data_IF_361007435583
#
_entry.id   IF_361007435583
#
_cell.length_a   1.000
_cell.length_b   1.000
_cell.length_c   1.000
_cell.angle_alpha   90.00
_cell.angle_beta   90.00
_cell.angle_gamma   90.00
#
_symmetry.space_group_name_H-M   'P 1'
#
loop_
_entity.id
_entity.type
_entity.pdbx_description
1 polymer ?
#
# COMPACT_ATOMS: atom_id res chain seq x y z
N UNK A 1 22.92 15.92 17.19
CA UNK A 1 23.86 14.48 17.13
C UNK A 1 23.12 13.87 15.80
N UNK A 2 24.69 12.77 14.81
CA UNK A 2 24.57 12.19 13.71
C UNK A 2 22.99 11.48 14.12
N UNK A 3 22.24 11.12 12.71
CA UNK A 3 21.79 10.06 12.78
C UNK A 3 22.62 8.53 12.84
N UNK A 4 22.25 7.57 13.59
CA UNK A 4 22.85 6.27 13.68
C UNK A 4 22.22 5.27 12.61
N UNK A 5 23.08 4.53 12.39
CA UNK A 5 23.31 3.57 11.08
C UNK A 5 21.42 2.66 11.22
N UNK A 6 21.11 1.97 10.13
CA UNK A 6 20.31 1.09 10.52
C UNK A 6 20.12 -0.36 11.48
N UNK A 7 21.29 -0.46 11.51
CA UNK A 7 21.68 -1.85 12.22
C UNK A 7 22.49 -1.47 14.21
N UNK A 8 22.81 -0.58 13.97
CA UNK A 8 23.02 0.47 14.85
C UNK A 8 21.75 0.85 16.00
N UNK A 9 20.53 1.16 14.82
CA UNK A 9 19.74 1.52 15.95
C UNK A 9 18.82 0.54 16.30
N UNK A 10 18.84 -0.85 15.73
CA UNK A 10 18.13 -2.00 16.25
C UNK A 10 19.21 -2.38 16.87
N UNK A 11 20.32 -2.74 17.15
CA UNK A 11 21.09 -3.39 18.31
C UNK A 11 21.01 -2.48 19.73
N UNK A 12 20.89 -0.92 19.53
CA UNK A 12 20.79 0.17 20.70
C UNK A 12 19.65 0.13 21.28
N UNK A 13 18.59 0.27 20.24
CA UNK A 13 17.13 0.46 21.13
C UNK A 13 16.14 -1.10 20.63
N UNK A 14 15.99 -1.46 21.92
CA UNK A 14 15.57 -2.36 22.75
C UNK A 14 14.06 -2.28 22.01
N UNK A 15 13.66 -1.06 22.34
CA UNK A 15 11.82 -0.98 22.22
C UNK A 15 11.57 -0.93 20.83
N UNK A 16 12.32 0.11 19.82
CA UNK A 16 12.23 -0.09 18.59
C UNK A 16 12.40 -1.58 18.03
N UNK A 17 12.98 -2.36 18.38
CA UNK A 17 13.32 -3.78 17.55
C UNK A 17 12.55 -4.71 18.02
N UNK A 18 11.78 -4.58 19.25
CA UNK A 18 10.84 -5.34 19.67
C UNK A 18 9.81 -5.04 18.75
N UNK A 19 8.82 -3.48 18.35
CA UNK A 19 8.27 -2.90 17.58
C UNK A 19 8.68 -3.63 16.54
N UNK A 20 9.72 -3.20 15.76
CA UNK A 20 10.19 -3.21 14.14
C UNK A 20 9.55 -5.10 13.88
N UNK A 21 10.40 -5.29 14.78
CA UNK A 21 10.38 -7.27 14.32
C UNK A 21 8.82 -7.59 14.64
N UNK A 22 7.77 -7.07 15.05
CA UNK A 22 6.62 -7.73 15.21
C UNK A 22 6.08 -7.11 14.10
N UNK A 23 6.17 -5.84 13.05
CA UNK A 23 5.86 -5.52 12.44
C UNK A 23 6.00 -6.52 11.12
N UNK A 24 7.45 -6.63 10.93
CA UNK A 24 8.29 -7.01 9.89
C UNK A 24 7.36 -8.81 10.05
N UNK A 25 7.79 -9.49 10.72
CA UNK A 25 6.78 -10.92 10.97
C UNK A 25 5.31 -10.67 10.84
N UNK A 26 4.57 -9.80 10.98
CA UNK A 26 2.72 -10.23 10.51
C UNK A 26 3.00 -9.40 9.27
N UNK A 27 3.33 -8.48 8.76
CA UNK A 27 3.76 -8.27 7.23
C UNK A 27 4.28 -9.31 6.40
N UNK A 28 5.22 -10.25 6.73
CA UNK A 28 5.24 -11.56 5.91
C UNK A 28 4.55 -12.52 5.92
N UNK A 29 3.50 -12.76 7.42
CA UNK A 29 2.82 -13.60 6.99
C UNK A 29 1.28 -12.89 6.17
N UNK A 30 1.05 -11.77 6.11
CA UNK A 30 -0.20 -11.19 5.75
C UNK A 30 -0.21 -11.97 3.84
N UNK A 31 1.21 -11.87 3.28
CA UNK A 31 1.56 -11.99 1.97
C UNK A 31 1.25 -13.41 1.69
N UNK A 32 1.64 -14.13 3.03
CA UNK A 32 1.07 -15.98 2.86
C UNK A 32 -0.35 -16.15 2.54
N UNK A 33 -1.02 -15.39 3.45
CA UNK A 33 -2.28 -14.71 3.52
C UNK A 33 -3.00 -14.60 1.66
N UNK A 34 -2.70 -13.39 1.48
CA UNK A 34 -2.68 -12.77 0.34
C UNK A 34 -2.83 -13.60 -0.60
N UNK A 35 -1.60 -14.73 -1.13
CA UNK A 35 -1.50 -15.41 -2.02
C UNK A 35 -2.36 -16.52 -2.12
N UNK A 36 -2.72 -16.89 -0.58
CA UNK A 36 -3.53 -18.00 -0.71
C UNK A 36 -5.02 -17.75 -0.94
N UNK A 37 -5.36 -16.66 -0.77
CA UNK A 37 -6.86 -15.39 -0.86
C UNK A 37 -6.46 -15.49 -2.21
N UNK A 38 -5.54 -15.41 -3.78
CA UNK A 38 -5.49 -15.21 -4.94
C UNK A 38 -5.86 -16.46 -5.63
N UNK A 39 -5.28 -17.77 -5.00
CA UNK A 39 -5.34 -19.09 -5.76
C UNK A 39 -7.05 -19.18 -5.36
N UNK A 40 -7.17 -19.28 -4.14
CA UNK A 40 -9.17 -20.21 -3.96
C UNK A 40 -9.73 -18.93 -4.83
N UNK A 41 -9.76 -17.94 -5.33
CA UNK A 41 -10.43 -17.20 -6.03
C UNK A 41 -10.41 -18.21 -7.34
N UNK A 42 -9.03 -18.15 -7.97
CA UNK A 42 -8.94 -19.14 -9.18
C UNK A 42 -9.80 -20.66 -8.99
N UNK A 43 -9.49 -20.87 -7.86
CA UNK A 43 -9.59 -22.86 -8.00
C UNK A 43 -10.76 -22.96 -8.02
N UNK A 44 -11.78 -22.12 -7.17
CA UNK A 44 -13.22 -22.25 -6.71
C UNK A 44 -13.89 -21.40 -7.75
N UNK A 45 -13.66 -20.33 -8.58
CA UNK A 45 -14.82 -19.34 -9.29
C UNK A 45 -14.32 -19.12 -10.69
N UNK A 46 -12.79 -19.26 -10.85
CA UNK A 46 -12.02 -18.46 -11.67
C UNK A 46 -12.89 -17.18 -12.07
N UNK A 47 -13.06 -16.05 -11.42
CA UNK A 47 -13.62 -15.33 -11.47
C UNK A 47 -12.38 -13.88 -11.40
N UNK A 48 -12.10 -13.20 -12.64
CA UNK A 48 -11.50 -12.23 -12.59
C UNK A 48 -12.13 -11.01 -12.28
N UNK A 49 -13.47 -10.93 -12.31
CA UNK A 49 -14.24 -10.21 -11.05
C UNK A 49 -14.46 -10.33 -9.79
N UNK A 50 -14.17 -11.13 -9.19
CA UNK A 50 -13.87 -11.35 -7.86
C UNK A 50 -12.53 -11.25 -7.31
N UNK A 51 -11.57 -11.56 -8.15
CA UNK A 51 -10.05 -10.75 -8.05
C UNK A 51 -10.78 -9.19 -7.53
N UNK A 52 -11.16 -9.39 -8.52
CA UNK A 52 -11.00 -6.77 -8.73
C UNK A 52 -11.62 -6.73 -7.19
N UNK A 53 -12.85 -7.80 -6.96
CA UNK A 53 -13.08 -7.27 -5.58
C UNK A 53 -12.51 -7.48 -4.47
N UNK A 54 -11.73 -8.29 -4.21
CA UNK A 54 -10.84 -8.74 -3.14
C UNK A 54 -10.27 -7.85 -3.07
N UNK A 55 -9.52 -6.91 -4.08
CA UNK A 55 -8.43 -6.03 -4.02
C UNK A 55 -9.33 -4.96 -3.63
N UNK A 56 -10.83 -4.63 -3.74
CA UNK A 56 -11.80 -3.41 -3.78
C UNK A 56 -11.68 -3.39 -2.37
N UNK A 57 -12.30 -4.56 -1.65
CA UNK A 57 -12.50 -4.50 -0.17
C UNK A 57 -11.20 -4.56 0.55
N UNK A 58 -10.34 -5.00 0.11
CA UNK A 58 -9.06 -5.43 0.80
C UNK A 58 -8.40 -3.45 1.33
N UNK A 59 -8.40 -2.85 -0.09
CA UNK A 59 -8.06 -1.17 -0.05
C UNK A 59 -9.30 -0.29 0.32
N UNK A 60 -10.38 -0.62 0.31
CA UNK A 60 -11.16 0.27 0.87
C UNK A 60 -11.52 0.07 2.43
N UNK A 61 -11.27 -0.94 2.61
CA UNK A 61 -11.73 -1.57 3.98
C UNK A 61 -10.49 -0.58 4.83
N UNK A 62 -9.22 -1.04 4.48
CA UNK A 62 -7.90 -0.39 5.08
C UNK A 62 -7.91 1.01 5.20
N UNK A 63 -8.77 1.68 4.11
CA UNK A 63 -8.65 3.46 4.13
C UNK A 63 -10.12 4.04 4.76
N UNK A 64 -10.65 3.12 4.65
CA UNK A 64 -12.16 3.48 5.63
C UNK A 64 -11.76 3.53 7.21
N UNK A 65 -11.30 3.01 7.52
CA UNK A 65 -10.98 3.18 9.23
C UNK A 65 -9.41 3.99 9.85
N UNK A 66 -8.80 4.55 8.66
CA UNK A 66 -7.82 5.64 8.98
C UNK A 66 -8.22 6.55 9.89
N UNK A 67 -9.05 7.40 9.49
CA UNK A 67 -9.25 8.36 10.26
C UNK A 67 -9.74 7.84 11.59
N UNK A 68 -10.68 7.09 11.37
CA UNK A 68 -11.00 6.40 12.80
C UNK A 68 -9.71 5.96 13.65
N UNK A 69 -8.89 5.54 13.50
CA UNK A 69 -7.64 4.59 14.20
C UNK A 69 -6.89 5.97 14.34
N UNK A 70 -6.65 6.51 13.74
CA UNK A 70 -5.82 7.67 14.36
C UNK A 70 -6.47 8.67 15.83
N UNK A 71 -7.69 8.67 15.56
CA UNK A 71 -8.10 8.77 16.94
C UNK A 71 -8.49 8.19 18.13
N UNK A 72 -8.51 7.07 17.59
CA UNK A 72 -8.08 5.77 18.68
C UNK A 72 -6.90 5.76 19.37
N UNK A 73 -5.86 5.88 18.12
CA UNK A 73 -4.43 6.04 18.89
C UNK A 73 -3.99 6.92 19.82
N UNK A 74 -4.96 8.14 19.65
CA UNK A 74 -4.38 9.33 20.08
C UNK A 74 -5.02 9.11 21.99
N UNK A 75 -6.27 8.11 21.35
CA UNK A 75 -7.40 8.30 23.30
C UNK A 75 -7.11 6.98 23.68
N UNK A 76 -6.27 5.90 23.05
CA UNK A 76 -5.95 4.54 23.82
C UNK A 76 -4.68 4.16 23.79
N UNK A 77 -4.19 3.35 24.53
CA UNK A 77 -2.79 2.91 24.65
C UNK A 77 -2.58 2.61 23.42
N UNK A 78 -1.71 2.70 22.66
CA UNK A 78 -1.09 2.67 21.52
C UNK A 78 -0.82 0.87 21.27
N UNK A 79 -0.09 0.73 22.28
CA UNK A 79 0.48 -0.87 22.64
C UNK A 79 -0.73 -1.87 22.19
N UNK A 80 -2.13 -0.92 23.39
CA UNK A 80 -3.51 -2.55 23.38
C UNK A 80 -3.73 -2.12 22.51
N UNK A 81 -4.10 -1.23 21.20
CA UNK A 81 -5.05 -1.45 19.58
C UNK A 81 -3.45 -2.61 18.69
N UNK A 82 -2.47 -2.47 19.12
CA UNK A 82 -1.76 -3.59 18.15
C UNK A 82 -1.91 -5.04 18.90
N UNK A 83 -1.68 -5.03 20.44
CA UNK A 83 -1.68 -6.47 20.78
C UNK A 83 -3.34 -7.13 19.90
N UNK A 84 -4.24 -5.95 20.21
CA UNK A 84 -5.67 -6.56 19.92
C UNK A 84 -5.66 -6.74 18.35
N UNK A 85 -5.74 -5.98 17.73
CA UNK A 85 -5.22 -6.18 16.37
C UNK A 85 -4.62 -7.33 15.59
N UNK A 86 -3.20 -7.86 16.52
CA UNK A 86 -2.78 -9.09 15.99
C UNK A 86 -3.41 -10.36 16.64
N UNK A 87 -4.19 -10.19 17.97
CA UNK A 87 -4.61 -11.28 18.24
C UNK A 87 -6.20 -11.62 17.75
N UNK A 88 -6.76 -10.67 17.59
CA UNK A 88 -8.28 -10.99 16.56
C UNK A 88 -7.72 -11.44 15.34
N UNK A 89 -6.64 -11.36 14.65
CA UNK A 89 -6.27 -11.34 12.93
C UNK A 89 -5.87 -12.75 13.03
N UNK A 90 -5.41 -13.62 14.59
CA UNK A 90 -4.87 -14.74 14.80
C UNK A 90 -6.23 -15.76 14.48
N UNK A 91 -7.09 -15.11 14.76
CA UNK A 91 -8.70 -16.42 15.20
C UNK A 91 -9.28 -16.03 13.67
N UNK A 92 -8.92 -14.52 12.87
CA UNK A 92 -9.77 -14.42 11.25
C UNK A 92 -8.49 -15.44 10.34
N UNK A 93 -7.38 -15.41 10.78
CA UNK A 93 -6.37 -16.22 9.78
C UNK A 93 -7.22 -17.39 10.07
N UNK A 94 -7.03 -18.03 11.37
CA UNK A 94 -7.90 -19.39 11.00
C UNK A 94 -9.23 -20.00 10.70
N UNK A 95 -10.12 -18.66 10.60
CA UNK A 95 -11.60 -18.67 10.03
C UNK A 95 -11.29 -19.00 8.55
N UNK A 96 -10.24 -18.75 7.77
CA UNK A 96 -9.95 -18.85 6.65
C UNK A 96 -10.03 -20.19 6.16
N UNK A 97 -9.61 -21.54 7.22
CA UNK A 97 -9.80 -22.88 6.82
C UNK A 97 -11.02 -23.53 6.40
N UNK A 98 -11.71 -22.14 7.47
CA UNK A 98 -13.24 -22.50 6.56
C UNK A 98 -13.90 -22.33 5.01
N UNK A 99 -13.07 -21.83 4.57
CA UNK A 99 -13.32 -22.15 3.25
C UNK A 99 -13.26 -23.41 2.33
N UNK A 100 -14.11 -23.75 1.69
CA UNK A 100 -14.02 -24.72 1.12
C UNK A 100 -14.87 -24.93 0.03
N UNK A 101 -15.10 -23.88 -0.77
CA UNK A 101 -15.78 -23.82 -1.61
C UNK A 101 -16.38 -23.05 -2.25
N UNK A 102 -17.18 -22.46 -3.34
CA UNK A 102 -17.68 -20.98 -4.32
C UNK A 102 -18.34 -20.57 -3.32
N UNK A 103 -19.60 -21.25 -2.47
CA UNK A 103 -20.31 -20.53 -2.05
C UNK A 103 -19.70 -19.74 -0.60
N UNK A 104 -18.29 -20.01 0.07
CA UNK A 104 -17.61 -19.61 1.12
C UNK A 104 -17.09 -18.33 0.46
N UNK A 105 -16.90 -18.13 -0.95
CA UNK A 105 -16.24 -17.07 -1.64
C UNK A 105 -16.42 -15.75 -0.72
N UNK A 106 -17.96 -15.38 -0.14
CA UNK A 106 -18.53 -13.98 0.23
C UNK A 106 -18.03 -13.93 2.03
N UNK A 107 -17.94 -14.84 2.64
CA UNK A 107 -17.80 -15.01 3.91
C UNK A 107 -15.58 -14.86 3.94
N UNK A 108 -15.25 -15.46 2.85
CA UNK A 108 -13.93 -15.33 2.79
C UNK A 108 -13.56 -13.64 2.40
N UNK A 109 -14.19 -13.13 1.40
CA UNK A 109 -14.30 -11.66 1.52
C UNK A 109 -14.61 -11.00 2.62
N UNK A 110 -15.54 -11.05 3.34
CA UNK A 110 -15.80 -10.59 4.37
C UNK A 110 -14.60 -10.55 5.61
N UNK A 111 -14.59 -11.72 5.75
CA UNK A 111 -13.01 -12.08 6.56
C UNK A 111 -11.75 -11.25 6.09
N UNK A 112 -11.27 -11.35 5.08
CA UNK A 112 -10.63 -10.12 4.40
C UNK A 112 -10.46 -9.04 4.55
N UNK A 113 -11.50 -8.60 4.42
CA UNK A 113 -12.26 -7.09 4.63
C UNK A 113 -11.77 -6.58 6.28
N UNK A 114 -12.28 -7.31 7.51
CA UNK A 114 -12.50 -7.19 8.84
C UNK A 114 -10.34 -7.45 9.28
N UNK A 115 -9.89 -8.30 8.27
CA UNK A 115 -8.60 -8.18 8.50
C UNK A 115 -7.57 -6.67 8.32
N UNK A 116 -8.43 -5.98 7.03
CA UNK A 116 -7.72 -5.32 6.56
C UNK A 116 -7.82 -3.51 7.54
N UNK A 117 -9.44 -4.33 8.13
CA UNK A 117 -10.01 -2.71 8.96
C UNK A 117 -8.74 -2.93 10.28
N UNK A 118 -8.28 -3.71 10.83
CA UNK A 118 -7.76 -4.23 12.00
C UNK A 118 -6.03 -4.31 11.37
N UNK A 119 -5.86 -4.44 10.43
CA UNK A 119 -4.41 -4.00 10.13
C UNK A 119 -4.12 -2.48 9.52
N UNK A 120 -5.56 -2.01 9.60
CA UNK A 120 -5.33 -0.25 9.23
C UNK A 120 -5.16 0.11 10.81
N UNK A 121 -5.70 -0.51 11.76
CA UNK A 121 -5.54 0.40 13.31
C UNK A 121 -4.46 -0.32 14.02
N UNK A 122 -3.61 -1.24 13.43
CA UNK A 122 -2.58 -1.53 13.88
C UNK A 122 -1.68 -0.76 13.28
N UNK A 123 -1.40 -0.95 11.60
CA UNK A 123 -0.33 0.58 11.24
C UNK A 123 -0.50 1.96 11.66
N UNK A 124 -2.01 2.20 12.24
CA UNK A 124 -1.83 3.42 12.94
C UNK A 124 -1.44 3.64 14.01
N UNK A 125 -1.86 2.95 14.85
CA UNK A 125 -1.12 2.84 16.11
C UNK A 125 0.52 2.46 16.03
N UNK A 126 1.22 1.90 15.27
CA UNK A 126 2.66 1.61 14.94
C UNK A 126 3.05 3.08 14.86
N UNK A 127 2.69 3.60 13.56
CA UNK A 127 3.35 4.94 13.18
C UNK A 127 3.22 5.81 14.31
N UNK A 128 2.52 6.42 14.89
CA UNK A 128 2.11 6.99 16.04
C UNK A 128 3.01 6.59 17.67
N UNK A 129 3.13 5.15 17.59
CA UNK A 129 3.95 5.14 18.51
C UNK A 129 5.43 5.30 18.40
N UNK A 130 5.82 5.16 17.06
CA UNK A 130 7.37 5.27 16.89
C UNK A 130 8.21 6.69 17.24
N UNK A 131 7.83 8.10 17.41
CA UNK A 131 8.12 9.14 18.19
C UNK A 131 8.49 9.21 19.80
N UNK A 132 7.82 8.10 20.45
CA UNK A 132 7.55 7.97 21.65
C UNK A 132 8.90 6.91 22.03
N UNK A 133 9.17 6.48 21.01
CA UNK A 133 10.60 5.26 21.34
C UNK A 133 11.83 5.44 20.82
N UNK A 134 11.98 6.57 19.50
CA UNK A 134 12.70 6.65 19.16
C UNK A 134 13.28 8.11 18.80
N UNK A 135 14.74 9.09 19.55
CA UNK A 135 14.90 10.60 19.60
C UNK A 135 14.75 10.75 18.02
N UNK A 136 14.59 12.01 18.24
CA UNK A 136 13.52 12.68 17.50
C UNK A 136 15.16 12.46 16.08
N UNK A 137 16.16 12.12 16.60
CA UNK A 137 17.36 12.52 15.03
C UNK A 137 17.73 11.00 14.81
N UNK A 138 17.23 10.14 15.15
CA UNK A 138 17.24 8.67 14.26
C UNK A 138 15.60 8.15 13.92
N UNK A 139 14.39 9.08 13.82
CA UNK A 139 13.08 8.86 13.31
C UNK A 139 13.26 8.53 11.82
N UNK A 140 14.09 9.45 11.59
CA UNK A 140 14.38 9.26 9.88
C UNK A 140 14.76 7.66 9.34
N UNK A 141 16.28 7.37 10.14
CA UNK A 141 16.13 6.38 9.88
C UNK A 141 15.39 5.77 10.41
N UNK A 142 14.57 5.11 11.58
CA UNK A 142 13.42 4.46 11.83
C UNK A 142 12.42 4.45 10.81
N UNK A 143 11.77 5.65 10.13
CA UNK A 143 11.25 5.58 9.10
C UNK A 143 11.58 4.60 7.57
N UNK A 144 12.67 4.87 7.76
CA UNK A 144 13.62 4.80 5.97
C UNK A 144 13.66 2.71 6.26
N UNK A 145 13.78 2.06 7.36
CA UNK A 145 14.12 0.86 7.98
C UNK A 145 12.39 0.19 7.53
N UNK A 146 11.53 1.28 8.02
CA UNK A 146 10.19 0.40 8.20
C UNK A 146 9.40 0.69 6.12
N UNK A 147 9.75 1.25 6.03
CA UNK A 147 9.29 1.34 4.46
C UNK A 147 10.67 0.50 3.63
N UNK A 148 11.76 0.02 3.67
CA UNK A 148 12.93 -1.04 3.52
C UNK A 148 11.92 -2.41 3.67
N UNK A 149 11.29 -2.50 5.06
CA UNK A 149 10.68 -3.59 5.30
C UNK A 149 9.71 -3.87 4.72
N UNK A 150 8.77 -2.84 4.56
CA UNK A 150 7.75 -3.10 3.94
C UNK A 150 7.91 -3.96 2.35
N UNK A 151 8.65 -3.30 1.33
CA UNK A 151 9.21 -3.67 0.29
C UNK A 151 9.89 -4.99 0.11
N UNK A 152 10.51 -5.29 1.18
CA UNK A 152 10.92 -6.44 1.37
C UNK A 152 10.37 -7.93 1.98
N UNK A 153 8.97 -7.21 2.70
CA UNK A 153 8.05 -8.13 2.86
C UNK A 153 6.92 -8.43 1.65
N UNK A 154 6.85 -7.62 0.61
CA UNK A 154 6.45 -7.36 -0.33
C UNK A 154 6.92 -8.65 -1.39
N UNK A 155 8.20 -8.00 -1.16
CA UNK A 155 9.42 -9.37 -2.13
C UNK A 155 9.21 -10.75 -1.60
N UNK A 156 9.78 -10.68 -0.66
CA UNK A 156 10.06 -12.17 0.02
C UNK A 156 8.96 -12.73 0.92
N UNK A 157 7.62 -12.07 1.05
CA UNK A 157 6.96 -12.75 1.52
C UNK A 157 5.53 -13.25 0.48
N UNK A 158 5.63 -12.66 -0.42
CA UNK A 158 5.14 -13.01 -1.86
C UNK A 158 5.55 -14.07 -2.54
N UNK A 159 6.75 -14.14 -2.89
CA UNK A 159 7.49 -15.49 -3.43
C UNK A 159 7.72 -16.47 -2.17
N UNK A 160 7.56 -16.34 -0.94
CA UNK A 160 7.80 -17.57 -0.03
C UNK A 160 6.32 -18.01 0.17
N UNK A 161 5.51 -17.17 0.15
CA UNK A 161 4.14 -17.39 0.36
C UNK A 161 3.65 -18.44 -0.88
N UNK A 162 4.21 -18.35 -2.32
CA UNK A 162 3.36 -18.99 -3.53
C UNK A 162 4.19 -19.95 -3.29
N UNK A 163 5.53 -20.47 -2.85
CA UNK A 163 5.99 -21.28 -2.55
C UNK A 163 5.59 -22.59 -1.56
N UNK A 164 5.12 -21.92 -0.42
CA UNK A 164 4.33 -22.22 0.51
C UNK A 164 3.21 -22.67 0.12
N UNK A 165 2.38 -22.13 -0.78
CA UNK A 165 0.42 -21.85 -0.98
C UNK A 165 0.92 -23.79 -2.15
N UNK A 166 2.10 -24.10 -3.25
CA UNK A 166 2.19 -24.39 -3.91
C UNK A 166 2.05 -25.89 -3.28
N UNK A 167 3.41 -25.53 -2.77
CA UNK A 167 3.92 -26.84 -1.72
C UNK A 167 3.37 -27.83 -0.91
N UNK A 168 2.34 -27.15 0.03
CA UNK A 168 1.71 -27.33 1.44
C UNK A 168 0.02 -26.58 1.10
N UNK A 169 -0.21 -26.29 0.27
CA UNK A 169 -1.36 -25.91 0.25
C UNK A 169 -1.74 -24.53 0.94
N UNK A 170 -2.94 -24.16 0.32
CA UNK A 170 -3.73 -22.47 0.87
C UNK A 170 -3.60 -23.04 2.60
N UNK A 171 -4.19 -24.19 3.37
CA UNK A 171 -3.98 -24.27 4.63
C UNK A 171 -3.00 -24.08 5.48
N UNK A 172 -1.17 -24.32 4.85
CA UNK A 172 -0.45 -23.44 4.93
C UNK A 172 -0.12 -22.76 5.09
N UNK A 173 -0.60 -21.99 4.66
CA UNK A 173 -0.80 -20.21 4.41
C UNK A 173 -1.38 -19.60 5.58
N UNK A 174 -2.59 -20.01 5.65
CA UNK A 174 -2.88 -19.23 6.81
C UNK A 174 -2.66 -19.85 8.40
N UNK A 175 -1.90 -20.78 8.42
CA UNK A 175 -1.72 -21.09 9.55
C UNK A 175 -0.43 -20.33 9.89
N UNK A 176 0.29 -20.27 8.93
CA UNK A 176 1.75 -19.61 8.87
C UNK A 176 1.22 -17.93 9.35
N UNK A 177 0.26 -17.77 8.53
CA UNK A 177 0.28 -16.51 9.25
C UNK A 177 -0.86 -16.02 10.39
N UNK A 178 -1.53 -16.74 10.66
CA UNK A 178 -1.97 -16.91 12.42
C UNK A 178 -0.91 -17.22 13.28
N UNK A 179 0.45 -17.78 12.51
CA UNK A 179 1.88 -18.16 13.90
C UNK A 179 2.13 -16.90 13.69
N UNK A 180 2.37 -16.13 12.59
CA UNK A 180 3.34 -15.00 12.43
C UNK A 180 2.55 -13.45 13.39
N UNK A 181 1.16 -13.50 13.27
CA UNK A 181 0.39 -12.69 14.24
C UNK A 181 0.72 -13.16 15.83
N UNK A 182 0.65 -14.34 16.32
CA UNK A 182 1.11 -14.80 17.67
C UNK A 182 2.46 -14.40 17.72
N UNK A 183 3.36 -14.35 16.93
CA UNK A 183 5.05 -13.71 17.41
C UNK A 183 5.03 -12.74 17.09
N UNK A 184 4.21 -11.61 16.70
CA UNK A 184 3.90 -10.75 16.60
C UNK A 184 3.79 -10.14 17.80
N UNK A 185 2.02 -10.74 18.67
CA UNK A 185 1.98 -10.28 19.75
C UNK A 185 2.54 -10.65 20.73
N UNK A 186 3.24 -11.58 20.66
CA UNK A 186 4.64 -11.92 21.69
C UNK A 186 5.49 -11.17 21.97
N UNK A 187 6.15 -10.82 21.05
CA UNK A 187 7.21 -9.56 20.77
C UNK A 187 6.57 -8.30 21.02
N UNK A 188 5.00 -8.11 21.03
CA UNK A 188 5.06 -6.74 21.60
C UNK A 188 4.49 -6.56 22.87
N UNK A 189 4.58 -7.75 23.81
CA UNK A 189 4.09 -8.08 25.35
C UNK A 189 4.97 -7.01 25.83
N UNK A 190 6.18 -7.41 26.03
CA UNK A 190 6.76 -6.63 26.36
C UNK A 190 7.23 -5.09 26.46
N UNK A 191 7.05 -4.93 25.21
CA UNK A 191 7.04 -3.53 24.50
C UNK A 191 6.47 -2.23 25.58
N UNK A 192 7.63 -1.77 26.19
CA UNK A 192 7.23 -0.54 26.80
C UNK A 192 7.43 0.94 25.62
N UNK A 193 6.06 1.64 26.17
CA UNK A 193 5.18 2.93 25.43
C UNK A 193 5.15 3.71 26.13
N UNK A 194 6.16 4.73 26.21
CA UNK A 194 5.80 5.83 26.88
C UNK A 194 4.80 6.84 26.01
N UNK A 195 3.12 7.04 26.42
CA UNK A 195 2.45 7.69 26.15
C UNK A 195 1.72 8.07 26.67
N UNK A 196 1.20 9.86 26.36
CA UNK A 196 0.43 10.91 27.01
C UNK A 196 -0.94 10.36 26.31
N UNK A 197 -1.83 9.71 26.85
CA UNK A 197 -3.06 9.39 26.25
C UNK A 197 -3.38 11.07 26.24
N UNK A 198 -4.20 11.53 25.15
CA UNK A 198 -4.84 12.73 25.36
C UNK A 198 -6.12 12.98 26.10
N UNK A 199 -6.64 14.12 26.03
CA UNK A 199 -7.57 14.30 26.89
C UNK A 199 -8.91 14.07 26.21
N UNK A 200 -10.15 13.64 26.72
CA UNK A 200 -11.57 13.72 26.08
C UNK A 200 -11.70 14.37 25.43
N UNK A 201 -12.21 13.85 23.95
CA UNK A 201 -12.32 15.32 22.92
C UNK A 201 -13.66 14.76 23.14
N UNK A 202 -14.83 15.74 23.24
CA UNK A 202 -15.75 16.49 23.53
C UNK A 202 -16.68 15.60 22.09
N UNK A 203 -17.56 14.58 22.12
CA UNK A 203 -18.39 13.98 21.50
C UNK A 203 -17.77 12.98 20.63
N UNK A 204 -18.97 11.68 19.81
CA UNK A 204 -18.95 10.45 19.76
C UNK A 204 -17.69 10.56 18.09
N UNK A 205 -17.08 9.37 18.45
CA UNK A 205 -15.91 9.31 17.59
C UNK A 205 -15.84 9.26 15.79
N UNK A 206 -16.89 8.99 15.49
CA UNK A 206 -17.63 9.16 14.02
C UNK A 206 -17.53 10.32 13.55
N UNK A 207 -18.51 11.11 14.11
CA UNK A 207 -18.47 12.38 13.95
C UNK A 207 -17.54 13.35 14.01
N UNK A 208 -16.61 13.16 14.46
CA UNK A 208 -15.18 14.10 14.84
C UNK A 208 -13.91 13.72 13.71
N UNK A 209 -14.04 12.02 13.62
CA UNK A 209 -13.74 11.61 12.15
C UNK A 209 -14.05 12.22 10.70
N UNK A 210 -15.12 11.93 10.78
CA UNK A 210 -16.17 13.13 9.71
C UNK A 210 -15.47 14.58 9.34
N UNK A 211 -15.78 15.36 11.21
CA UNK A 211 -15.47 16.48 10.99
C UNK A 211 -13.95 17.15 10.98
N UNK A 212 -12.88 16.18 10.83
CA UNK A 212 -11.65 15.82 10.74
C UNK A 212 -11.11 16.02 9.29
N UNK A 213 -11.94 15.33 8.17
CA UNK A 213 -11.68 14.78 7.18
C UNK A 213 -12.32 16.08 6.14
N UNK A 214 -13.76 16.35 6.54
CA UNK A 214 -14.02 17.74 5.93
C UNK A 214 -12.96 18.99 6.03
N UNK A 215 -12.84 19.20 7.23
CA UNK A 215 -11.62 20.43 7.25
C UNK A 215 -10.35 20.35 6.57
N UNK A 216 -9.69 18.34 6.15
CA UNK A 216 -8.62 18.63 5.64
C UNK A 216 -8.85 18.35 4.59
N UNK A 217 -10.39 18.07 3.93
CA UNK A 217 -11.14 18.67 2.33
C UNK A 217 -10.86 19.91 1.91
N UNK A 218 -11.48 20.80 2.97
CA UNK A 218 -11.17 21.95 3.10
C UNK A 218 -10.41 22.67 2.63
N UNK A 219 -9.05 22.83 3.40
CA UNK A 219 -7.81 22.80 3.58
C UNK A 219 -7.00 22.48 2.46
N UNK A 220 -7.17 21.65 1.27
CA UNK A 220 -6.96 20.82 0.67
C UNK A 220 -7.51 21.57 -1.07
N UNK A 221 -8.71 21.87 -1.10
CA UNK A 221 -9.72 22.29 -1.92
C UNK A 221 -9.09 24.03 -1.95
N UNK A 222 -8.62 24.39 -0.67
CA UNK A 222 -8.62 26.27 -0.43
C UNK A 222 -6.66 26.43 -1.30
N UNK A 223 -6.25 25.26 -1.54
CA UNK A 223 -4.53 25.07 -1.79
C UNK A 223 -4.54 24.59 -2.96
N UNK A 224 -4.32 24.96 -4.26
CA UNK A 224 -4.20 24.42 -5.42
C UNK A 224 -3.11 23.39 -5.33
N UNK A 225 -1.86 23.73 -4.84
CA UNK A 225 -0.88 22.59 -4.47
C UNK A 225 -0.81 21.44 -3.74
N UNK A 226 -1.42 21.67 -2.42
CA UNK A 226 -2.29 20.81 -1.70
C UNK A 226 -2.83 19.08 -2.38
N UNK A 227 -4.14 20.32 -3.67
CA UNK A 227 -4.84 19.29 -3.84
C UNK A 227 -3.67 18.24 -5.19
N UNK A 228 -3.11 18.91 -5.73
CA UNK A 228 -2.26 18.48 -6.98
C UNK A 228 -1.35 17.41 -6.15
N UNK A 229 -0.68 17.40 -5.04
CA UNK A 229 0.10 16.34 -4.05
C UNK A 229 -1.16 15.37 -3.64
N UNK A 230 -1.90 15.13 -3.32
CA UNK A 230 -3.09 14.53 -2.66
C UNK A 230 -3.13 13.67 -3.92
N UNK A 231 -3.84 14.08 -5.53
CA UNK A 231 -4.04 13.17 -6.37
C UNK A 231 -2.38 12.55 -6.98
N UNK A 232 -1.47 12.85 -6.57
CA UNK A 232 -0.36 12.07 -6.94
C UNK A 232 -0.21 11.01 -7.40
N UNK A 233 -0.71 10.17 -6.05
CA UNK A 233 -0.65 8.60 -5.76
C UNK A 233 -2.03 8.03 -6.59
N UNK A 234 -2.95 8.80 -6.61
CA UNK A 234 -4.37 8.57 -7.17
C UNK A 234 -4.03 8.43 -8.57
N UNK A 235 -3.61 9.57 -8.83
CA UNK A 235 -2.79 9.15 -10.90
C UNK A 235 -2.49 8.32 -11.29
N UNK A 236 -1.34 7.48 -10.43
CA UNK A 236 -1.17 6.55 -11.02
C UNK A 236 -2.43 5.12 -10.56
N UNK A 237 -3.20 4.98 -9.46
CA UNK A 237 -3.61 4.30 -9.03
C UNK A 237 -5.11 4.22 -9.99
N UNK A 238 -5.22 5.37 -10.82
CA UNK A 238 -6.72 5.14 -11.76
C UNK A 238 -6.31 3.68 -12.93
N UNK A 239 -4.98 3.11 -13.09
CA UNK A 239 -4.76 2.30 -13.31
C UNK A 239 -3.89 1.21 -12.88
N UNK A 240 -3.39 1.42 -11.70
CA UNK A 240 -2.83 0.46 -10.91
C UNK A 240 -3.46 -0.65 -10.32
N UNK A 241 -4.77 -0.78 -10.07
CA UNK A 241 -5.81 -1.35 -9.31
C UNK A 241 -5.73 -2.81 -10.28
N UNK A 242 -6.09 -2.21 -11.48
CA UNK A 242 -5.90 -3.40 -13.17
C UNK A 242 -4.19 -3.90 -12.82
N UNK A 243 -3.56 -2.92 -13.38
CA UNK A 243 -1.90 -3.29 -13.60
C UNK A 243 -1.47 -4.24 -12.71
N UNK A 244 -1.56 -4.00 -11.61
CA UNK A 244 -0.52 -4.30 -10.70
C UNK A 244 -1.61 -5.18 -9.69
N UNK A 245 -2.76 -5.16 -9.29
CA UNK A 245 -3.54 -5.91 -8.84
C UNK A 245 -3.91 -7.35 -9.73
N UNK A 246 -5.19 -6.77 -10.26
CA UNK A 246 -5.76 -7.87 -11.40
C UNK A 246 -4.92 -8.51 -12.35
N UNK A 247 -4.30 -8.27 -13.32
CA UNK A 247 -3.86 -8.94 -14.79
C UNK A 247 -2.28 -9.15 -14.39
N UNK A 248 -1.79 -8.56 -12.94
CA UNK A 248 -0.59 -9.53 -12.49
C UNK A 248 -1.13 -10.85 -12.38
N UNK A 249 -1.64 -10.73 -11.03
CA UNK A 249 -2.65 -12.23 -10.20
C UNK A 249 -2.88 -13.19 -11.55
N UNK A 250 -3.47 -12.44 -12.83
CA UNK A 250 -4.47 -13.35 -14.16
C UNK A 250 -2.92 -14.04 -14.73
N UNK A 251 -1.77 -13.01 -15.19
CA UNK A 251 -0.68 -13.38 -15.86
C UNK A 251 -0.30 -14.17 -14.72
N UNK A 252 0.00 -14.30 -13.58
CA UNK A 252 0.64 -15.21 -12.08
C UNK A 252 0.06 -16.80 -12.80
N UNK A 253 -1.16 -16.60 -12.95
CA UNK A 253 -2.11 -18.03 -12.99
C UNK A 253 -1.55 -19.14 -14.09
N UNK A 254 -1.07 -18.22 -15.18
CA UNK A 254 -0.36 -19.08 -16.14
C UNK A 254 0.97 -18.85 -16.84
N UNK A 255 1.66 -19.10 -15.94
CA UNK A 255 2.88 -19.10 -16.19
C UNK A 255 3.75 -20.40 -16.17
N UNK A 256 4.40 -20.72 -17.60
CA UNK A 256 4.63 -22.10 -17.84
C UNK A 256 6.11 -22.64 -17.21
N UNK A 257 5.87 -23.71 -16.60
CA UNK A 257 6.91 -24.13 -15.74
C UNK A 257 6.36 -23.81 -13.93
N UNK A 258 5.50 -23.15 -13.63
CA UNK A 258 5.20 -22.60 -12.52
C UNK A 258 3.95 -23.04 -12.29
N UNK A 259 3.45 -23.19 -10.90
CA UNK A 259 1.98 -23.39 -10.82
C UNK A 259 1.64 -21.73 -10.22
N UNK A 260 0.28 -22.19 -10.32
CA UNK A 260 -0.14 -20.43 -9.82
C UNK A 260 -0.08 -19.57 -8.93
N UNK A 261 0.23 -20.37 -7.66
CA UNK A 261 0.92 -19.53 -6.36
C UNK A 261 2.20 -19.10 -6.52
N UNK A 262 2.98 -20.00 -7.47
CA UNK A 262 4.59 -19.13 -7.49
C UNK A 262 4.28 -18.44 -8.22
N UNK A 263 3.53 -18.00 -9.75
CA UNK A 263 3.37 -17.24 -10.86
C UNK A 263 3.19 -16.12 -9.61
N UNK A 264 2.20 -15.96 -9.32
CA UNK A 264 1.43 -14.76 -8.35
C UNK A 264 2.81 -14.22 -7.60
N UNK A 265 3.33 -15.24 -6.96
CA UNK A 265 4.76 -14.73 -5.85
C UNK A 265 5.70 -14.21 -6.87
N UNK A 266 6.07 -14.81 -8.17
CA UNK A 266 7.19 -14.31 -8.82
C UNK A 266 6.65 -12.62 -9.17
N UNK A 267 5.46 -12.46 -9.69
CA UNK A 267 5.16 -11.19 -9.99
C UNK A 267 5.05 -10.35 -8.80
N UNK A 268 4.56 -10.49 -8.03
CA UNK A 268 4.46 -9.44 -6.51
C UNK A 268 6.60 -9.32 -6.04
N UNK A 269 7.11 -10.24 -5.93
CA UNK A 269 8.57 -10.54 -5.90
C UNK A 269 9.53 -8.96 -6.63
N UNK A 270 9.08 -9.33 -8.26
CA UNK A 270 9.32 -8.49 -9.16
C UNK A 270 8.86 -6.33 -8.34
N UNK A 271 7.62 -6.53 -8.10
CA UNK A 271 6.94 -5.65 -7.70
C UNK A 271 7.65 -5.15 -6.61
N UNK A 272 8.03 -5.88 -5.44
CA UNK A 272 8.45 -5.86 -4.32
C UNK A 272 10.14 -5.20 -4.52
N UNK A 273 10.65 -5.83 -5.50
CA UNK A 273 12.21 -5.09 -5.49
C UNK A 273 11.98 -3.94 -6.38
N UNK A 274 11.17 -3.58 -7.22
CA UNK A 274 11.30 -2.19 -7.71
C UNK A 274 10.12 -1.59 -7.03
N UNK A 275 9.40 -1.33 -6.56
CA UNK A 275 9.24 -0.76 -5.03
C UNK A 275 10.26 -0.33 -4.32
N UNK A 276 11.25 -1.03 -3.68
CA UNK A 276 12.11 -0.83 -2.88
C UNK A 276 13.09 -0.34 -3.40
N UNK A 277 13.65 -0.15 -4.60
CA UNK A 277 14.45 0.24 -5.81
C UNK A 277 13.93 1.87 -5.62
N UNK A 278 12.60 2.37 -5.74
CA UNK A 278 11.99 3.16 -6.46
C UNK A 278 12.77 4.46 -5.64
N UNK A 279 12.56 5.00 -4.00
CA UNK A 279 13.03 5.56 -3.61
C UNK A 279 14.35 6.01 -3.57
N UNK A 280 15.27 4.80 -3.65
CA UNK A 280 16.31 4.68 -3.70
C UNK A 280 17.11 5.63 -5.00
N UNK A 281 16.79 5.10 -6.25
CA UNK A 281 16.84 6.18 -7.84
C UNK A 281 16.07 7.18 -7.35
N UNK A 282 15.14 7.48 -6.88
CA UNK A 282 14.82 8.59 -6.85
C UNK A 282 15.56 9.93 -5.88
N UNK A 283 16.18 9.38 -5.02
CA UNK A 283 16.85 10.28 -3.93
C UNK A 283 18.38 10.50 -4.29
N UNK A 284 19.14 9.62 -5.39
CA UNK A 284 19.96 9.44 -5.63
C UNK A 284 20.02 10.42 -7.17
N UNK A 285 18.96 10.48 -7.80
CA UNK A 285 18.67 11.22 -9.42
C UNK A 285 18.29 12.62 -9.44
N UNK A 286 17.49 12.45 -8.66
CA UNK A 286 15.71 13.53 -8.72
C UNK A 286 16.08 14.74 -7.13
N UNK A 287 17.71 15.30 -7.67
CA UNK A 287 18.08 16.10 -6.13
C UNK A 287 17.45 17.50 -6.41
N UNK A 288 16.48 17.98 -7.72
CA UNK A 288 15.86 18.95 -7.74
C UNK A 288 14.80 19.39 -7.51
N UNK A 289 14.96 19.68 -6.10
CA UNK A 289 12.90 19.63 -5.39
C UNK A 289 11.68 20.39 -6.32
N UNK A 290 12.25 21.46 -6.82
CA UNK A 290 11.50 22.43 -7.89
C UNK A 290 10.70 21.36 -9.08
N UNK A 291 11.51 20.44 -9.62
CA UNK A 291 11.11 19.29 -10.85
C UNK A 291 10.17 18.33 -10.14
N UNK A 292 9.80 18.40 -9.05
CA UNK A 292 9.12 17.06 -8.36
C UNK A 292 7.97 16.92 -8.52
N UNK A 293 7.20 17.93 -8.44
CA UNK A 293 5.67 18.35 -9.05
C UNK A 293 5.80 17.53 -10.42
N UNK A 294 6.63 18.09 -11.29
CA UNK A 294 6.64 17.32 -12.69
C UNK A 294 6.90 15.99 -12.82
N UNK A 295 8.16 15.71 -12.14
CA UNK A 295 8.65 14.45 -12.14
C UNK A 295 7.85 13.53 -11.46
N UNK A 296 6.99 13.44 -10.38
CA UNK A 296 5.54 12.59 -10.20
C UNK A 296 4.94 12.08 -11.53
N UNK A 297 3.96 13.07 -11.90
CA UNK A 297 3.34 12.92 -13.66
C UNK A 297 4.67 11.75 -14.30
N UNK A 298 5.77 12.71 -14.58
CA UNK A 298 6.81 11.38 -15.48
C UNK A 298 6.93 10.25 -14.94
N UNK A 299 6.86 9.79 -13.91
CA UNK A 299 6.98 8.90 -13.29
C UNK A 299 5.98 7.95 -13.48
N UNK A 300 5.10 8.00 -13.43
CA UNK A 300 3.11 7.60 -13.98
C UNK A 300 3.78 7.41 -15.21
N UNK A 301 4.07 8.09 -16.35
CA UNK A 301 4.01 7.69 -17.37
C UNK A 301 5.13 6.64 -17.90
N UNK A 302 6.23 6.88 -16.79
CA UNK A 302 7.02 5.75 -17.22
C UNK A 302 6.55 4.06 -16.82
N UNK A 303 5.93 4.43 -15.53
CA UNK A 303 5.32 3.16 -15.11
C UNK A 303 4.46 3.07 -16.07
N UNK A 304 3.43 3.39 -16.52
CA UNK A 304 2.52 2.65 -17.87
C UNK A 304 3.22 2.41 -19.14
N UNK A 305 4.60 3.02 -19.75
CA UNK A 305 5.54 3.09 -20.45
C UNK A 305 5.64 1.14 -20.47
N UNK A 306 6.04 0.97 -19.37
CA UNK A 306 6.55 -0.47 -19.23
C UNK A 306 5.51 -1.11 -18.69
N UNK A 307 4.36 -1.20 -18.23
CA UNK A 307 3.03 -1.66 -18.39
C UNK A 307 2.84 -2.01 -19.74
N UNK A 308 2.75 -1.29 -20.56
CA UNK A 308 3.07 -1.32 -22.02
C UNK A 308 3.14 -2.24 -23.07
N UNK A 309 4.65 -2.20 -22.22
CA UNK A 309 5.20 -3.65 -23.24
C UNK A 309 5.31 -4.55 -22.33
N UNK A 310 4.68 -4.88 -21.44
CA UNK A 310 4.63 -5.93 -20.55
C UNK A 310 3.32 -6.47 -21.46
N UNK A 311 1.94 -5.68 -21.80
CA UNK A 311 1.35 -5.99 -22.71
C UNK A 311 1.59 -6.68 -23.83
N UNK A 312 2.42 -5.73 -24.37
CA UNK A 312 3.16 -6.63 -25.97
C UNK A 312 3.91 -7.47 -26.02
N UNK A 313 4.33 -7.78 -24.86
CA UNK A 313 5.27 -8.92 -24.67
C UNK A 313 4.86 -10.12 -23.73
N UNK A 314 4.06 -9.98 -23.32
CA UNK A 314 3.02 -10.75 -22.33
C UNK A 314 2.91 -12.20 -23.22
N UNK A 315 3.59 -13.55 -22.66
CA UNK A 315 3.64 -15.02 -23.11
C UNK A 315 4.59 -15.12 -23.78
N UNK A 316 5.83 -14.43 -24.57
CA UNK A 316 6.89 -14.44 -24.82
C UNK A 316 8.34 -15.00 -23.70
N UNK A 317 8.28 -14.17 -22.72
CA UNK A 317 9.22 -14.39 -21.71
C UNK A 317 8.80 -14.09 -19.97
N UNK A 318 8.92 -15.27 -19.13
CA UNK A 318 8.09 -14.51 -17.69
C UNK A 318 9.31 -13.65 -17.39
N UNK A 319 10.96 -14.23 -17.46
CA UNK A 319 11.70 -13.56 -16.69
C UNK A 319 11.70 -11.94 -17.54
N UNK A 320 11.64 -11.45 -18.95
CA UNK A 320 10.91 -10.48 -19.01
C UNK A 320 9.99 -9.52 -18.84
N UNK A 321 9.15 -10.44 -18.47
CA UNK A 321 7.76 -10.07 -17.57
C UNK A 321 8.45 -9.26 -16.13
N UNK A 322 8.97 -10.17 -15.42
CA UNK A 322 9.60 -9.80 -14.60
C UNK A 322 10.07 -8.89 -14.04
N UNK A 323 11.51 -8.21 -14.93
CA UNK A 323 12.17 -7.07 -15.69
C UNK A 323 11.02 -5.79 -15.54
N UNK A 324 10.36 -5.74 -16.11
CA UNK A 324 9.10 -5.10 -16.91
C UNK A 324 8.59 -4.39 -16.04
N UNK A 325 8.12 -4.97 -15.09
CA UNK A 325 7.41 -5.13 -13.85
C UNK A 325 8.23 -4.50 -12.73
N UNK A 326 9.73 -4.90 -12.60
CA UNK A 326 10.51 -4.30 -11.39
C UNK A 326 10.80 -2.46 -11.89
N UNK A 327 10.65 -2.37 -13.41
CA UNK A 327 10.93 -1.07 -13.87
C UNK A 327 9.89 -0.25 -13.25
N UNK A 328 8.43 -0.83 -14.02
CA UNK A 328 7.32 0.28 -13.91
C UNK A 328 7.05 0.32 -12.28
N UNK A 329 7.59 -0.74 -11.45
CA UNK A 329 7.26 -0.27 -9.96
C UNK A 329 8.61 0.39 -9.27
N UNK A 330 9.48 0.70 -10.14
CA UNK A 330 10.93 1.15 -9.59
C UNK A 330 10.17 2.97 -9.70
N UNK A 331 9.37 3.11 -11.14
CA UNK A 331 8.90 4.75 -11.02
C UNK A 331 7.94 4.83 -10.25
N UNK A 332 6.91 3.79 -9.90
CA UNK A 332 5.65 4.16 -9.11
C UNK A 332 6.44 4.23 -7.79
N UNK A 333 7.53 3.51 -7.23
CA UNK A 333 7.94 3.64 -5.91
C UNK A 333 8.66 5.83 -5.86
N UNK A 334 9.18 5.53 -6.64
CA UNK A 334 9.89 7.18 -7.10
C UNK A 334 8.29 8.40 -6.68
N UNK A 335 7.85 8.17 -7.37
CA UNK A 335 6.09 8.90 -7.19
C UNK A 335 5.56 8.61 -6.23
N UNK A 336 5.54 7.93 -5.22
CA UNK A 336 5.02 7.53 -3.71
C UNK A 336 6.29 8.17 -2.84
N UNK A 337 7.23 8.09 -3.31
CA UNK A 337 8.20 8.59 -2.13
C UNK A 337 8.42 10.68 -2.22
N UNK A 338 8.14 10.87 -3.41
CA UNK A 338 8.88 12.64 -4.16
C UNK A 338 7.01 12.92 -3.51
N UNK A 339 6.13 12.11 -3.58
CA UNK A 339 4.82 13.08 -3.54
C UNK A 339 4.47 12.69 -1.41
N UNK A 340 4.95 11.57 -0.92
CA UNK A 340 4.66 11.97 0.19
C UNK A 340 6.12 12.89 1.14
N UNK A 341 7.41 13.08 0.19
CA UNK A 341 7.66 14.01 0.83
C UNK A 341 7.40 15.80 0.59
N UNK A 342 7.00 15.58 -0.21
CA UNK A 342 6.59 17.46 -1.29
C UNK A 342 4.74 17.55 0.10
N UNK A 343 4.21 16.10 0.27
CA UNK A 343 3.09 16.23 1.49
C UNK A 343 3.85 16.92 3.00
N UNK A 344 4.59 16.48 3.31
CA UNK A 344 5.38 16.66 4.71
C UNK A 344 5.87 17.83 4.35
N UNK A 345 6.59 18.29 3.60
CA UNK A 345 6.83 19.81 3.65
C UNK A 345 6.02 21.03 3.44
N UNK A 346 4.86 20.47 2.52
CA UNK A 346 3.82 21.72 2.13
C UNK A 346 2.83 21.94 2.96
N UNK A 347 2.56 20.59 4.00
CA UNK A 347 1.59 20.93 5.25
C UNK A 347 1.93 21.18 6.09
N UNK A 348 0.89 21.85 7.06
CA UNK A 348 1.78 22.23 8.78
C UNK A 348 1.13 20.77 8.93
N UNK A 349 1.84 20.87 9.95
CA UNK A 349 1.72 19.64 11.05
C UNK A 349 0.46 19.34 11.82
N UNK A 350 -0.14 20.68 12.62
CA UNK A 350 -1.57 20.21 12.66
C UNK A 350 -2.57 19.68 12.04
N UNK A 351 -2.46 19.18 10.70
CA UNK A 351 -3.38 19.21 9.61
C UNK A 351 -2.78 17.78 8.85
N UNK A 352 -1.49 17.69 9.04
CA UNK A 352 -0.78 16.54 8.05
C UNK A 352 -1.59 15.35 8.02
N UNK A 353 -1.50 15.04 9.32
CA UNK A 353 -2.29 13.98 9.33
C UNK A 353 -3.67 13.61 8.53
N UNK A 354 -4.74 14.51 8.67
CA UNK A 354 -6.05 15.14 7.96
C UNK A 354 -5.50 14.61 6.28
N UNK A 355 -4.72 15.61 5.84
CA UNK A 355 -3.84 15.26 4.18
C UNK A 355 -3.78 14.17 4.40
N UNK A 356 -3.07 13.32 5.15
CA UNK A 356 -2.78 11.84 4.68
C UNK A 356 -3.74 11.21 4.79
N UNK A 357 -4.71 10.81 5.48
CA UNK A 357 -5.99 10.04 5.44
C UNK A 357 -6.77 10.49 4.11
N UNK A 358 -6.70 11.64 3.60
CA UNK A 358 -7.52 11.62 2.48
C UNK A 358 -6.58 11.28 1.10
N UNK A 359 -5.11 11.66 1.06
CA UNK A 359 -4.46 11.35 -0.04
C UNK A 359 -5.07 9.46 -0.10
N UNK A 360 -4.51 9.02 1.35
CA UNK A 360 -4.90 7.28 1.10
C UNK A 360 -6.17 6.92 0.92
N UNK A 361 -7.04 7.56 1.47
CA UNK A 361 -8.59 7.43 0.64
C UNK A 361 -8.66 7.72 -0.82
N UNK A 362 -8.51 8.58 -0.91
CA UNK A 362 -8.39 9.05 -2.82
C UNK A 362 -7.78 7.96 -3.64
N UNK A 363 -6.43 7.71 -2.94
CA UNK A 363 -5.66 6.25 -4.17
C UNK A 363 -6.55 5.47 -4.02
N UNK A 364 -7.28 5.16 -2.43
CA UNK A 364 -7.64 3.13 -2.61
C UNK A 364 -8.98 3.37 -3.03
N UNK A 365 -9.81 4.24 -3.56
CA UNK A 365 -11.06 4.40 -4.37
C UNK A 365 -10.75 4.74 -5.43
N UNK A 366 -9.34 5.15 -6.37
CA UNK A 366 -8.90 4.99 -7.29
C UNK A 366 -8.24 3.58 -7.68
N UNK A 367 -7.48 3.16 -6.68
CA UNK A 367 -7.36 1.54 -7.07
C UNK A 367 -8.51 0.43 -6.81
N UNK A 368 -9.18 0.85 -5.89
CA UNK A 368 -10.30 -0.03 -5.83
C UNK A 368 -11.32 -0.13 -7.14
N UNK A 369 -11.36 1.63 -7.61
CA UNK A 369 -12.10 1.42 -9.18
C UNK A 369 -11.59 0.49 -9.94
N UNK A 370 -10.52 0.76 -10.36
CA UNK A 370 -9.15 0.38 -11.25
C UNK A 370 -9.65 -1.18 -11.24
N UNK A 371 -8.98 -1.66 -10.12
CA UNK A 371 -9.45 -3.14 -9.42
C UNK A 371 -10.82 -3.87 -9.93
N UNK A 372 -11.78 -3.34 -10.09
CA UNK A 372 -13.20 -3.78 -10.25
C UNK A 372 -13.45 -3.48 -11.21
N UNK A 373 -12.84 -2.83 -11.75
CA UNK A 373 -13.30 -2.31 -13.70
C UNK A 373 -12.54 -3.42 -14.56
N UNK A 374 -11.20 -3.86 -13.87
CA UNK A 374 -10.08 -4.46 -14.43
C UNK A 374 -10.74 -5.73 -14.97
N UNK A 375 -11.49 -6.44 -13.34
CA UNK A 375 -11.79 -7.97 -13.17
C UNK A 375 -13.16 -7.99 -14.06
N UNK A 376 -14.22 -7.02 -13.84
CA UNK A 376 -14.94 -7.16 -14.91
C UNK A 376 -15.03 -7.07 -15.96
N UNK A 377 -13.98 -6.54 -16.78
CA UNK A 377 -13.94 -5.97 -18.38
C UNK A 377 -13.16 -7.56 -18.60
N UNK A 378 -12.45 -8.23 -18.12
CA UNK A 378 -11.64 -9.42 -18.54
C UNK A 378 -12.94 -10.65 -18.46
N UNK A 379 -13.87 -10.58 -17.34
CA UNK A 379 -14.38 -12.00 -16.65
C UNK A 379 -15.57 -11.90 -18.03
N UNK A 380 -15.72 -10.54 -18.59
CA UNK A 380 -16.93 -10.83 -19.60
C UNK A 380 -16.93 -10.58 -20.85
N UNK A 381 -15.12 -10.68 -21.25
CA UNK A 381 -14.60 -10.60 -22.65
C UNK A 381 -14.34 -9.65 -23.53
N UNK A 382 -14.52 -8.20 -22.64
CA UNK A 382 -14.50 -6.84 -23.29
C UNK A 382 -13.18 -6.72 -23.61
N UNK A 383 -12.41 -7.45 -22.74
CA UNK A 383 -10.52 -7.31 -22.66
C UNK A 383 -9.88 -8.58 -22.59
N UNK A 384 -9.02 -8.50 -23.24
CA UNK A 384 -8.19 -10.21 -23.26
C UNK A 384 -7.06 -9.29 -22.43
N UNK A 385 -6.02 -10.44 -21.26
CA UNK A 385 -5.26 -10.05 -20.74
C UNK A 385 -4.22 -9.34 -20.88
N UNK A 386 -3.79 -9.33 -22.81
CA UNK A 386 -2.77 -8.37 -23.19
C UNK A 386 -3.64 -7.28 -23.70
N UNK A 387 -4.68 -6.99 -24.29
CA UNK A 387 -5.82 -5.73 -24.16
C UNK A 387 -5.78 -4.83 -23.31
N UNK A 388 -5.52 -5.71 -22.50
CA UNK A 388 -5.99 -5.04 -20.84
C UNK A 388 -5.36 -4.40 -20.05
N UNK A 389 -3.70 -5.05 -19.99
CA UNK A 389 -2.71 -4.07 -19.83
C UNK A 389 -2.09 -3.65 -21.15
N UNK A 390 -2.11 -3.04 -21.90
CA UNK A 390 -2.13 -2.28 -22.97
C UNK A 390 -3.47 -0.83 -22.72
N UNK A 391 -4.72 -1.28 -22.49
CA UNK A 391 -5.53 -0.24 -22.54
C UNK A 391 -5.59 0.64 -20.83
N UNK A 392 -5.12 -0.32 -19.78
CA UNK A 392 -4.62 0.10 -18.91
C UNK A 392 -3.54 1.12 -18.52
N UNK A 393 -2.34 0.55 -19.17
CA UNK A 393 -0.95 1.08 -19.29
C UNK A 393 -1.05 2.46 -19.85
N UNK A 394 -1.86 2.88 -21.12
CA UNK A 394 -2.25 3.73 -21.93
C UNK A 394 -3.08 4.61 -21.00
N UNK A 395 -4.46 4.50 -20.36
CA UNK A 395 -4.56 5.10 -19.57
C UNK A 395 -3.71 5.80 -17.89
N UNK A 396 -2.84 4.74 -17.57
CA UNK A 396 -1.63 5.49 -16.92
C UNK A 396 -1.37 6.41 -17.58
N UNK A 397 -0.51 6.51 -18.51
CA UNK A 397 -0.13 7.09 -18.83
C UNK A 397 -0.18 8.11 -19.32
N UNK A 398 -2.10 8.45 -19.52
CA UNK A 398 -2.35 9.67 -20.25
C UNK A 398 -2.96 10.46 -18.58
N UNK A 399 -2.97 9.65 -17.53
CA UNK A 399 -3.20 10.13 -16.49
C UNK A 399 -1.62 10.89 -15.87
N UNK A 400 -0.77 10.13 -16.02
CA UNK A 400 0.39 10.88 -15.97
C UNK A 400 1.15 12.09 -16.92
N UNK A 401 0.27 11.89 -17.79
CA UNK A 401 0.48 13.42 -18.92
C UNK A 401 -0.39 14.46 -18.59
N UNK A 402 -1.77 14.07 -17.92
CA UNK A 402 -2.51 15.54 -17.94
C UNK A 402 -1.97 15.90 -16.23
N UNK A 403 -1.62 14.97 -15.39
CA UNK A 403 -0.81 14.78 -13.50
C UNK A 403 0.03 16.28 -14.08
N UNK A 404 1.20 16.06 -14.93
CA UNK A 404 2.37 16.50 -15.80
C UNK A 404 1.97 17.61 -16.10
N UNK A 405 0.86 18.13 -16.98
CA UNK A 405 0.46 18.81 -17.75
C UNK A 405 -0.11 20.07 -16.29
N UNK A 406 -1.09 19.62 -15.14
CA UNK A 406 -1.82 20.22 -14.43
C UNK A 406 -0.77 21.12 -13.28
N UNK A 407 -0.88 22.21 -13.85
CA UNK A 407 0.27 22.62 -12.67
C UNK A 407 -0.57 24.49 -11.86
N UNK A 408 -1.54 23.77 -11.08
CA UNK A 408 -2.02 24.62 -9.95
C UNK A 408 -1.30 25.34 -9.23
N UNK A 409 0.22 24.76 -8.90
CA UNK A 409 1.05 25.53 -7.92
C UNK A 409 1.77 26.25 -8.59
N UNK A 410 1.60 26.70 -10.02
CA UNK A 410 2.42 28.05 -10.57
C UNK A 410 1.63 29.29 -9.88
N UNK A 411 2.10 30.12 -9.26
CA UNK A 411 1.74 31.82 -8.75
C UNK A 411 1.33 32.04 -10.14
N UNK A 412 0.24 32.57 -9.56
CA UNK A 412 -0.41 33.51 -11.13
C UNK A 412 0.69 34.58 -11.03
N UNK A 413 1.20 34.61 -12.26
CA UNK A 413 2.43 36.28 -12.45
C UNK A 413 1.15 37.41 -12.54
N UNK A 414 1.28 38.16 -11.06
CA UNK A 414 0.93 39.06 -11.03
C UNK A 414 1.26 40.23 -12.65
N UNK A 415 0.09 40.10 -13.31
CA UNK A 415 0.64 41.14 -14.12
C UNK A 415 0.60 42.20 -13.41
N UNK A 416 1.54 43.25 -13.00
CA UNK A 416 1.55 44.28 -12.38
C UNK A 416 1.60 45.72 -13.52
N UNK A 417 0.28 45.45 -14.02
CA UNK A 417 0.04 46.78 -14.68
C UNK A 417 1.00 48.16 -14.28
N UNK A 418 1.59 48.02 -14.53
CA UNK A 418 2.56 49.41 -14.77
C UNK A 418 1.41 50.24 -15.43
N UNK A 419 1.17 51.33 -14.35
CA UNK A 419 0.16 52.07 -14.99
C UNK A 419 0.84 53.22 -14.80
N UNK A 420 1.32 54.05 -16.23
CA UNK A 420 1.88 55.29 -16.03
C UNK A 420 1.95 56.03 -15.45
#
# INVERSE_FOLDING_TARGET
MKSIGYLELLKTNKQFRRLWSASVVSMLGEWFNTIALFLLIFEYTESEFLLGILFTVRMLCFALLQPISGLLADRMNRKHIMIASNFIQIFLALCFLGVNGPEDIGWMLGLSGVMMLLHGAYVTAERAALPNIVSKENLATANALDAASWSSALCIGAMLGGVVVELYGVEAAFIIDALTFLLGTVLLIPLTLPQTIGEEMDGPLLSTAVSNIKKGLRRILDESRLLRVVFAKASWNIAGGGLAGVFLVVAGSDVDGFGAAIGFGLFFFARGIGTGLGPILARRFLTNEEQWPFLIGLLVVVSGFFYLIVGLTLGVNVWLTVILVMFAHSASGGNWVLSTILTQRWVEDEIRGRVFSIDMLTMSIAFSASSATAGYLLENGYLTLQSGFQSFAVLMMISGIVFTLWRPDRPRQNTQTTIP
#
